data_IF_803321144887
#
_entry.id   IF_803321144887
#
_cell.length_a   1.000
_cell.length_b   1.000
_cell.length_c   1.000
_cell.angle_alpha   90.00
_cell.angle_beta   90.00
_cell.angle_gamma   90.00
#
_symmetry.space_group_name_H-M   'P 1'
#
loop_
_entity.id
_entity.type
_entity.pdbx_description
1 polymer ?
#
# COMPACT_ATOMS: atom_id res chain seq x y z
N UNK A 1 8.48 -36.18 9.55
CA UNK A 1 9.39 -35.05 8.34
C UNK A 1 8.32 -34.26 8.99
N UNK A 2 8.24 -32.77 9.39
CA UNK A 2 7.21 -31.75 9.63
C UNK A 2 7.46 -31.15 7.86
N UNK A 3 6.87 -30.58 7.88
CA UNK A 3 7.13 -29.03 6.76
C UNK A 3 6.99 -28.34 7.85
N UNK A 4 8.32 -27.24 7.62
CA UNK A 4 8.74 -26.11 8.62
C UNK A 4 7.95 -24.79 8.17
N UNK A 5 7.06 -25.18 9.26
CA UNK A 5 5.96 -23.94 9.55
C UNK A 5 6.96 -22.98 9.99
N UNK A 6 6.83 -21.82 9.29
CA UNK A 6 8.39 -20.77 9.75
C UNK A 6 8.75 -19.48 8.45
N UNK A 7 7.29 -19.38 7.41
CA UNK A 7 8.06 -17.90 6.85
C UNK A 7 6.83 -16.93 7.06
N UNK A 8 7.51 -16.70 8.26
CA UNK A 8 7.12 -14.93 9.18
C UNK A 8 6.04 -14.65 8.92
N UNK A 9 5.08 -14.74 9.47
CA UNK A 9 3.53 -14.30 9.25
C UNK A 9 3.26 -13.08 9.78
N UNK A 10 4.56 -12.05 9.24
CA UNK A 10 4.15 -10.65 9.96
C UNK A 10 4.42 -9.26 8.85
N UNK A 11 5.00 -9.67 7.58
CA UNK A 11 6.00 -8.93 6.45
C UNK A 11 5.23 -7.58 6.03
N UNK A 12 3.96 -8.47 5.23
CA UNK A 12 3.13 -6.81 4.46
C UNK A 12 1.64 -7.52 4.08
N UNK A 13 0.67 -7.28 4.80
CA UNK A 13 -0.43 -7.42 4.44
C UNK A 13 -1.63 -6.45 4.90
N UNK A 14 -1.19 -5.15 4.31
CA UNK A 14 -2.27 -4.10 4.18
C UNK A 14 -3.48 -4.25 3.22
N UNK A 15 -4.02 -5.30 3.21
CA UNK A 15 -5.42 -5.75 2.37
C UNK A 15 -4.33 -6.91 1.16
N UNK A 16 -3.33 -7.32 1.89
CA UNK A 16 -2.24 -7.93 0.44
C UNK A 16 -1.42 -7.08 -0.33
N UNK A 17 -1.14 -5.65 0.05
CA UNK A 17 -0.57 -4.95 -0.59
C UNK A 17 0.66 -5.47 0.00
N UNK A 18 1.77 -5.36 -0.98
CA UNK A 18 3.51 -5.27 -0.99
C UNK A 18 4.11 -4.39 -1.14
N UNK A 19 5.57 -3.91 -0.24
CA UNK A 19 5.98 -2.85 -0.95
C UNK A 19 6.52 -2.83 -2.61
N UNK A 20 6.28 -2.11 -3.00
CA UNK A 20 6.76 -1.83 -4.37
C UNK A 20 4.96 -2.09 -5.20
N UNK A 21 4.05 -2.21 -4.89
CA UNK A 21 2.83 -2.40 -5.44
C UNK A 21 2.20 -1.29 -5.46
N UNK A 22 1.60 -1.09 -7.21
CA UNK A 22 1.11 -0.06 -7.41
C UNK A 22 -0.24 0.08 -6.80
N UNK A 23 -0.31 1.53 -6.23
CA UNK A 23 -1.69 1.66 -5.64
C UNK A 23 -2.49 3.06 -6.09
N UNK A 24 -3.97 2.97 -5.59
CA UNK A 24 -4.80 4.24 -5.87
C UNK A 24 -4.95 4.44 -4.45
N UNK A 25 -4.88 5.78 -4.27
CA UNK A 25 -5.65 6.32 -3.09
C UNK A 25 -6.69 7.28 -3.03
N UNK A 26 -7.88 7.23 -2.67
CA UNK A 26 -8.81 7.97 -2.65
C UNK A 26 -9.07 8.42 -1.19
N UNK A 27 -9.42 9.91 -1.19
CA UNK A 27 -9.44 10.65 -0.23
C UNK A 27 -11.20 11.12 -0.10
N UNK A 28 -11.90 11.05 0.75
CA UNK A 28 -13.69 11.53 0.47
C UNK A 28 -14.31 11.35 -0.80
N UNK A 29 -13.98 10.03 -1.13
CA UNK A 29 -14.15 9.33 -2.28
C UNK A 29 -13.75 10.46 -3.76
N UNK A 30 -12.40 10.99 -3.84
CA UNK A 30 -12.16 11.67 -4.68
C UNK A 30 -10.59 11.26 -4.83
N UNK A 31 -10.09 10.40 -5.99
CA UNK A 31 -8.73 10.15 -6.52
C UNK A 31 -7.46 11.35 -5.60
N UNK A 32 -6.75 10.95 -4.95
CA UNK A 32 -5.40 11.77 -4.54
C UNK A 32 -4.22 11.61 -5.54
N UNK A 33 -3.36 12.40 -6.06
CA UNK A 33 -2.50 12.36 -6.40
C UNK A 33 -1.78 11.24 -7.52
N UNK A 34 -3.15 10.41 -7.97
CA UNK A 34 -3.00 9.74 -9.22
C UNK A 34 -2.58 8.22 -8.46
N UNK A 35 -1.57 7.60 -9.48
CA UNK A 35 -1.37 6.34 -9.21
C UNK A 35 0.33 6.20 -8.53
N UNK A 36 0.12 5.63 -7.02
CA UNK A 36 1.62 5.57 -6.48
C UNK A 36 1.91 4.26 -6.25
N UNK A 37 3.05 4.18 -5.55
CA UNK A 37 3.76 3.19 -4.70
C UNK A 37 3.42 2.58 -3.49
N UNK A 38 3.17 1.89 -2.68
CA UNK A 38 2.97 1.35 -1.23
C UNK A 38 4.50 1.02 -1.30
N UNK A 39 4.81 1.53 0.21
CA UNK A 39 5.49 0.92 0.64
C UNK A 39 5.72 0.36 1.87
N UNK A 40 5.14 1.09 2.74
CA UNK A 40 4.43 0.57 3.91
C UNK A 40 3.11 1.20 4.50
N UNK A 41 2.79 0.36 5.90
CA UNK A 41 1.83 1.39 7.15
C UNK A 41 2.23 1.47 8.44
N UNK A 42 2.65 2.37 8.87
CA UNK A 42 3.09 2.61 9.87
C UNK A 42 2.17 3.77 10.90
N UNK A 43 1.92 3.36 12.28
CA UNK A 43 1.06 3.95 13.44
C UNK A 43 -0.26 4.95 13.00
N UNK A 44 -1.16 4.30 11.85
CA UNK A 44 -2.24 4.22 10.98
C UNK A 44 -2.26 5.27 9.87
N UNK A 45 -0.46 5.43 9.46
CA UNK A 45 -0.45 6.35 8.29
C UNK A 45 0.27 5.58 6.82
N UNK A 46 -0.26 5.54 5.75
CA UNK A 46 0.09 5.00 4.59
C UNK A 46 1.09 5.83 4.24
N UNK A 47 2.56 5.39 4.15
CA UNK A 47 3.61 6.15 3.40
C UNK A 47 3.82 4.92 2.14
N UNK A 48 4.13 6.15 1.05
CA UNK A 48 3.78 5.93 -0.75
C UNK A 48 4.58 6.58 -0.91
N UNK A 49 5.31 6.05 -2.53
CA UNK A 49 5.49 7.07 -3.41
C UNK A 49 4.88 7.77 -4.59
N UNK A 50 4.79 9.26 -4.58
CA UNK A 50 4.02 9.60 -6.03
C UNK A 50 4.45 9.33 -7.28
N UNK A 51 4.00 9.56 -8.82
CA UNK A 51 4.49 9.69 -10.10
C UNK A 51 6.01 10.28 -10.08
N UNK A 52 6.00 11.14 -9.39
CA UNK A 52 7.72 11.93 -9.17
C UNK A 52 8.42 11.52 -7.99
N UNK A 53 8.22 10.04 -7.69
CA UNK A 53 9.04 9.84 -6.96
C UNK A 53 9.19 10.10 -5.39
N UNK A 54 8.20 11.37 -5.64
CA UNK A 54 8.16 11.62 -3.98
C UNK A 54 7.44 11.21 -2.80
N UNK A 55 8.12 11.05 -1.56
CA UNK A 55 7.41 10.45 -0.45
C UNK A 55 6.44 11.24 0.36
N UNK A 56 5.22 10.71 0.04
CA UNK A 56 3.96 10.92 0.59
C UNK A 56 3.47 9.85 1.88
N UNK A 57 3.17 10.95 2.97
CA UNK A 57 2.50 10.08 3.93
C UNK A 57 1.40 10.29 4.33
N UNK A 58 0.30 9.93 4.12
CA UNK A 58 -1.47 10.00 4.18
C UNK A 58 -2.20 8.98 5.58
N UNK A 59 -3.19 9.83 5.96
CA UNK A 59 -3.63 9.03 7.55
C UNK A 59 -4.51 8.09 6.56
N UNK A 60 -4.93 7.42 7.01
CA UNK A 60 -5.78 6.12 6.68
C UNK A 60 -7.14 6.10 7.37
N UNK A 61 -7.47 7.24 8.16
CA UNK A 61 -8.85 7.14 8.88
C UNK A 61 -10.09 7.96 7.86
N UNK A 62 -9.44 8.58 6.82
CA UNK A 62 -10.53 9.25 5.88
C UNK A 62 -10.25 8.47 4.25
N UNK A 63 -9.53 7.68 4.45
CA UNK A 63 -8.97 7.10 2.75
C UNK A 63 -9.25 5.93 2.67
N UNK A 64 -9.50 5.80 1.32
CA UNK A 64 -9.60 3.86 1.31
C UNK A 64 -7.99 4.27 -0.17
N UNK A 65 -7.81 2.75 -0.20
CA UNK A 65 -6.72 2.46 -0.87
C UNK A 65 -7.09 1.26 -1.55
N UNK A 66 -6.76 0.92 -3.04
CA UNK A 66 -6.94 0.40 -3.78
C UNK A 66 -5.56 -0.56 -4.64
N UNK A 67 -5.26 -2.06 -4.45
CA UNK A 67 -4.01 -2.19 -5.89
C UNK A 67 -4.68 -1.94 -7.26
N UNK A 68 -3.88 -1.43 -8.29
CA UNK A 68 -3.75 -1.22 -9.01
C UNK A 68 -2.97 -2.78 -9.95
N UNK A 69 -3.90 -3.37 -10.48
CA UNK A 69 -3.58 -4.77 -11.39
C UNK A 69 -3.37 -3.85 -12.61
N UNK A 70 -2.03 -3.62 -13.17
CA UNK A 70 -1.77 -3.64 -14.58
C UNK A 70 -2.19 -4.81 -15.06
N UNK A 71 -3.42 -4.10 -15.95
CA UNK A 71 -3.29 -5.23 -17.27
C UNK A 71 -2.06 -5.43 -18.32
N UNK A 72 -1.59 -6.18 -18.31
CA UNK A 72 -0.48 -6.18 -19.08
C UNK A 72 -0.98 -6.83 -20.47
#
# INVERSE_FOLDING_TARGET
MTPLEGASSNDFDFNGLRRGDRIQIFSFGNQIDGNGTFIHVQDGFLIWTDSSDNINTTSLDAISISRVTGTA
#
